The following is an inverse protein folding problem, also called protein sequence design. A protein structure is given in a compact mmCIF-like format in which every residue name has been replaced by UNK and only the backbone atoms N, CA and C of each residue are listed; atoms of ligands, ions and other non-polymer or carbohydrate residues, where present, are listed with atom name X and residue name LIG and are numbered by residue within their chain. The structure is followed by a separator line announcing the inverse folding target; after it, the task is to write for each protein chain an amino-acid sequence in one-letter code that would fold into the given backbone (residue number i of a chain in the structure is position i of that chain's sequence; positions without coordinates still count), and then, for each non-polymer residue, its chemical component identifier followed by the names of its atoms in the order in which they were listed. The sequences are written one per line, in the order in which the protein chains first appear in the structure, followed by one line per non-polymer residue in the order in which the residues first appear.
data_IF_909783429417
#
_entry.id   IF_909783429417
#
_cell.length_a   1.000
_cell.length_b   1.000
_cell.length_c   1.000
_cell.angle_alpha   90.00
_cell.angle_beta   90.00
_cell.angle_gamma   90.00
#
_symmetry.space_group_name_H-M   'P 1'
#
loop_
_entity.id
_entity.type
_entity.pdbx_description
1 polymer ?
#
# COMPACT_ATOMS: atom_id res chain seq x y z
N UNK A 1 -0.47 10.10 15.88
CA UNK A 1 0.82 10.92 16.49
C UNK A 1 2.35 9.76 16.77
N UNK A 2 1.63 8.77 17.58
CA UNK A 2 2.39 7.79 17.86
C UNK A 2 3.31 6.63 17.05
N UNK A 3 2.80 6.65 15.19
CA UNK A 3 3.58 6.22 14.84
C UNK A 3 4.85 7.32 13.69
N UNK A 4 3.83 8.40 13.67
CA UNK A 4 5.04 9.29 12.84
C UNK A 4 5.87 9.95 13.80
N UNK A 5 6.18 9.94 14.91
CA UNK A 5 7.73 10.55 15.91
C UNK A 5 8.36 9.23 15.57
N UNK A 6 7.88 8.28 15.48
CA UNK A 6 8.94 7.17 15.10
C UNK A 6 9.52 6.80 14.16
N UNK A 7 9.36 7.18 13.51
CA UNK A 7 9.44 7.34 11.54
C UNK A 7 10.50 8.86 11.30
N UNK A 8 10.11 9.70 12.15
CA UNK A 8 10.74 11.09 12.01
C UNK A 8 11.89 11.04 12.80
N UNK A 9 12.10 10.27 13.78
CA UNK A 9 13.35 9.49 14.79
C UNK A 9 14.16 8.75 13.97
N UNK A 10 13.62 7.67 12.80
CA UNK A 10 14.91 7.17 12.53
C UNK A 10 15.20 7.82 11.02
N UNK A 11 14.44 8.87 10.26
CA UNK A 11 14.98 9.96 9.46
C UNK A 11 16.06 10.91 9.90
N UNK A 12 16.10 11.54 11.05
CA UNK A 12 16.59 12.41 11.10
C UNK A 12 16.49 12.73 13.49
N UNK A 13 16.39 11.67 13.92
CA UNK A 13 16.25 12.05 15.21
C UNK A 13 17.81 12.62 15.53
N UNK A 14 18.13 13.57 16.35
CA UNK A 14 19.69 13.76 16.48
C UNK A 14 20.17 12.60 17.73
N UNK A 15 19.53 12.05 18.81
CA UNK A 15 20.11 10.70 19.11
C UNK A 15 20.27 11.47 20.83
N UNK A 16 19.80 12.99 21.21
CA UNK A 16 20.29 13.83 22.43
C UNK A 16 20.00 12.67 23.57
N UNK A 17 19.03 12.05 23.68
CA UNK A 17 18.09 11.18 24.69
C UNK A 17 18.99 9.74 25.00
N UNK A 18 19.64 9.33 24.01
CA UNK A 18 20.89 7.97 24.44
C UNK A 18 22.22 8.50 23.95
N UNK A 19 23.04 9.36 24.28
CA UNK A 19 23.84 10.14 23.79
C UNK A 19 24.25 9.72 22.45
N UNK A 20 23.82 9.99 21.45
CA UNK A 20 24.19 9.52 20.28
C UNK A 20 23.85 8.37 19.55
N UNK A 21 23.51 6.89 20.34
CA UNK A 21 23.32 5.84 19.81
C UNK A 21 22.58 5.24 19.32
N UNK A 22 20.90 6.32 19.32
CA UNK A 22 20.04 5.74 18.64
C UNK A 22 19.53 7.22 17.58
N UNK A 23 21.07 7.79 17.08
CA UNK A 23 20.64 8.77 16.03
C UNK A 23 20.26 8.45 14.61
N UNK A 24 19.13 9.37 13.91
CA UNK A 24 18.50 8.75 13.08
C UNK A 24 19.81 9.08 11.47
N UNK A 25 19.39 9.17 10.64
CA UNK A 25 20.29 8.77 9.33
C UNK A 25 20.68 10.34 9.19
N UNK A 26 20.06 11.47 8.95
CA UNK A 26 20.09 12.66 8.47
C UNK A 26 19.86 13.89 9.98
N UNK A 27 20.37 13.81 10.76
CA UNK A 27 20.51 13.86 12.14
C UNK A 27 20.48 15.83 12.22
N UNK A 28 20.52 16.16 11.17
CA UNK A 28 21.26 17.54 10.75
C UNK A 28 20.13 17.96 10.30
N UNK A 29 19.45 17.40 9.47
CA UNK A 29 17.87 17.96 8.17
C UNK A 29 17.05 18.63 9.33
N UNK A 30 16.18 19.62 8.56
CA UNK A 30 15.06 20.28 9.28
C UNK A 30 13.71 19.25 8.70
N UNK A 31 13.01 19.37 10.06
CA UNK A 31 11.49 18.07 9.71
C UNK A 31 10.40 18.76 9.28
N UNK A 32 9.59 19.06 8.17
CA UNK A 32 8.19 19.12 7.73
C UNK A 32 7.31 18.26 8.02
N UNK A 33 6.49 18.17 8.98
CA UNK A 33 5.47 17.23 9.35
C UNK A 33 4.10 17.70 8.71
N UNK A 34 3.60 16.85 8.05
CA UNK A 34 1.70 17.00 7.37
C UNK A 34 1.54 15.63 8.26
N UNK A 35 0.25 16.29 9.31
CA UNK A 35 -0.44 15.12 9.67
C UNK A 35 -1.51 14.98 9.06
N UNK A 36 -2.02 13.61 8.39
CA UNK A 36 -3.26 13.36 7.59
C UNK A 36 -3.84 12.45 8.53
N UNK A 37 -5.35 12.58 8.00
CA UNK A 37 -6.65 11.60 8.64
C UNK A 37 -7.54 12.78 9.93
N UNK A 38 -8.51 11.98 10.04
CA UNK A 38 -9.36 12.88 11.57
C UNK A 38 -8.28 11.80 12.67
N UNK A 39 -8.97 12.36 13.83
CA UNK A 39 -8.33 12.13 14.72
C UNK A 39 -8.91 10.50 15.35
N UNK A 40 -10.19 10.26 14.70
CA UNK A 40 -11.02 8.84 14.59
C UNK A 40 -10.12 7.52 14.86
N UNK A 41 -10.13 6.78 15.38
CA UNK A 41 -9.66 5.96 15.15
C UNK A 41 -10.30 4.60 14.35
N UNK A 42 -9.02 3.97 13.52
CA UNK A 42 -9.38 3.36 12.00
C UNK A 42 -9.91 3.70 11.02
N UNK A 43 -9.72 5.34 10.77
CA UNK A 43 -9.88 5.66 9.44
C UNK A 43 -8.72 6.21 8.84
N UNK A 44 -8.34 5.77 7.68
CA UNK A 44 -7.00 5.67 6.96
C UNK A 44 -7.28 7.12 5.87
N UNK A 45 -6.33 8.05 5.94
CA UNK A 45 -6.28 9.10 5.55
C UNK A 45 -6.54 9.15 3.72
N UNK A 46 -7.59 9.81 3.30
CA UNK A 46 -8.37 9.95 1.90
C UNK A 46 -7.01 10.40 1.14
N UNK A 47 -6.99 9.90 -0.60
CA UNK A 47 -5.72 10.19 -0.90
C UNK A 47 -5.78 11.35 -1.64
N UNK A 48 -6.51 11.92 -1.76
CA UNK A 48 -6.63 13.66 -1.64
C UNK A 48 -6.17 14.65 -0.22
N UNK A 49 -5.90 13.61 0.80
CA UNK A 49 -5.51 14.72 1.76
C UNK A 49 -3.79 14.63 1.61
N UNK A 50 -3.35 12.64 0.91
CA UNK A 50 -1.95 12.87 0.63
C UNK A 50 -1.30 13.55 -0.69
N UNK A 51 -2.40 13.75 -2.05
CA UNK A 51 -1.94 14.68 -3.02
C UNK A 51 -1.81 16.21 -2.14
N UNK A 52 -2.98 16.61 -1.19
CA UNK A 52 -2.97 18.11 -1.41
C UNK A 52 -1.25 17.78 0.21
N UNK A 53 -1.06 17.07 0.82
CA UNK A 53 0.13 16.70 1.50
C UNK A 53 1.61 17.29 1.16
N UNK A 54 1.36 16.23 -0.49
CA UNK A 54 2.87 16.22 -0.97
C UNK A 54 2.90 17.55 -1.99
N UNK A 55 1.75 18.02 -2.52
CA UNK A 55 1.79 19.83 -3.12
C UNK A 55 2.33 20.67 -1.83
N UNK A 56 1.85 20.48 -0.83
CA UNK A 56 1.88 21.43 0.28
C UNK A 56 3.72 21.58 0.51
N UNK A 57 4.00 19.99 0.79
CA UNK A 57 5.30 20.05 1.19
C UNK A 57 6.59 19.89 0.05
N UNK A 58 6.16 20.31 -0.98
CA UNK A 58 7.05 20.53 -2.24
C UNK A 58 6.71 22.17 -2.67
N UNK A 59 5.65 23.28 -2.34
CA UNK A 59 5.83 24.39 -2.27
C UNK A 59 6.69 24.87 -1.46
N UNK A 60 6.50 23.94 0.07
CA UNK A 60 7.20 24.75 1.30
C UNK A 60 8.91 24.55 0.85
N UNK A 61 9.16 23.15 0.67
CA UNK A 61 10.98 23.57 0.24
C UNK A 61 11.13 24.25 -1.52
N UNK A 62 10.45 24.21 -2.01
CA UNK A 62 10.25 25.34 -3.09
C UNK A 62 10.35 26.64 -2.67
N UNK A 63 9.22 27.10 -1.49
CA UNK A 63 10.02 27.90 -1.06
C UNK A 63 10.60 28.93 -0.08
N UNK A 64 11.15 27.81 1.05
CA UNK A 64 12.70 27.70 1.81
C UNK A 64 13.36 28.06 0.69
N UNK A 65 13.65 27.50 -0.39
CA UNK A 65 14.95 27.18 -1.71
C UNK A 65 15.81 26.05 -0.50
N UNK A 66 14.91 25.05 -0.28
CA UNK A 66 15.51 23.83 0.19
C UNK A 66 15.74 22.53 -0.59
N UNK A 67 16.44 21.41 -0.71
CA UNK A 67 15.75 20.04 -1.20
C UNK A 67 14.77 19.49 -0.23
N UNK A 68 14.38 18.56 -0.78
CA UNK A 68 13.01 17.80 -0.46
C UNK A 68 12.92 16.48 -0.41
N UNK A 69 13.49 15.36 0.99
CA UNK A 69 12.68 13.76 0.51
C UNK A 69 11.88 13.77 1.50
N UNK A 70 10.97 13.37 0.85
CA UNK A 70 9.15 13.24 1.17
C UNK A 70 9.59 11.68 2.03
N UNK A 71 8.96 11.27 3.01
CA UNK A 71 9.02 9.80 3.26
C UNK A 71 7.30 9.67 3.79
N UNK A 72 6.77 8.54 2.74
CA UNK A 72 5.07 8.10 2.44
C UNK A 72 5.37 6.73 3.57
N UNK A 73 5.27 6.47 4.68
CA UNK A 73 5.20 5.70 5.53
C UNK A 73 3.49 5.01 5.72
N UNK A 74 2.68 4.85 4.44
CA UNK A 74 1.51 4.65 4.28
C UNK A 74 0.92 3.78 3.34
N UNK A 75 0.50 3.33 3.13
CA UNK A 75 -0.37 2.41 1.94
C UNK A 75 -1.64 1.48 2.16
N UNK A 76 -2.24 1.12 0.79
CA UNK A 76 -3.57 0.48 1.13
C UNK A 76 -3.92 -0.13 -0.18
N UNK A 77 -4.54 -1.47 -0.22
CA UNK A 77 -4.91 -2.16 -1.73
C UNK A 77 -5.87 -1.71 -2.10
N UNK A 78 -6.80 -0.32 -2.28
CA UNK A 78 -7.62 -0.02 -2.94
C UNK A 78 -7.30 0.32 -4.21
N UNK A 79 -7.52 0.21 -5.90
CA UNK A 79 -7.29 0.01 -6.63
C UNK A 79 -6.27 -1.19 -7.63
N UNK A 80 -5.96 -1.05 -8.98
CA UNK A 80 -5.52 -2.24 -9.89
C UNK A 80 -3.21 -2.79 -9.40
N UNK A 81 -2.90 -1.75 -8.58
CA UNK A 81 -1.73 -2.12 -7.81
C UNK A 81 -0.45 -1.93 -9.63
N UNK A 82 -1.34 -1.39 -10.49
CA UNK A 82 -0.28 -1.00 -11.90
C UNK A 82 0.27 -0.29 -12.54
N UNK A 83 0.49 1.00 -11.63
CA UNK A 83 1.32 2.25 -11.41
C UNK A 83 0.31 2.93 -12.73
N UNK A 84 -1.51 3.45 -12.38
CA UNK A 84 -2.18 3.98 -12.95
C UNK A 84 -3.01 4.37 -12.66
N UNK A 85 -3.51 4.16 -11.18
CA UNK A 85 -4.43 5.39 -10.51
C UNK A 85 -4.27 6.70 -10.46
N UNK A 86 -4.73 7.71 -10.20
CA UNK A 86 -4.93 9.05 -10.01
C UNK A 86 -3.46 9.34 -9.26
N UNK A 87 -3.76 8.73 -8.13
CA UNK A 87 -2.63 9.01 -7.01
C UNK A 87 -1.48 8.69 -7.18
N UNK A 88 -1.10 7.38 -8.01
CA UNK A 88 0.40 7.52 -8.49
C UNK A 88 0.85 8.00 -9.65
N UNK A 89 0.32 8.05 -10.53
CA UNK A 89 0.55 9.69 -11.27
C UNK A 89 0.59 10.71 -10.97
N UNK A 90 -0.20 11.62 -10.34
CA UNK A 90 0.33 12.17 -9.30
C UNK A 90 1.53 12.45 -8.91
N UNK A 91 1.77 11.33 -7.62
CA UNK A 91 3.52 11.29 -7.46
C UNK A 91 4.05 11.16 -8.56
N UNK A 92 3.93 10.69 -9.59
CA UNK A 92 5.23 10.31 -10.92
C UNK A 92 4.86 11.59 -11.12
N UNK A 93 4.26 12.69 -11.30
CA UNK A 93 4.08 14.08 -12.08
C UNK A 93 5.34 14.57 -11.20
N UNK A 94 4.60 14.87 -9.49
CA UNK A 94 5.33 15.87 -8.78
C UNK A 94 6.69 15.05 -8.10
N UNK A 95 7.14 13.88 -8.63
CA UNK A 95 8.99 13.57 -8.22
C UNK A 95 9.55 14.27 -9.58
N UNK A 96 9.22 14.92 -10.16
CA UNK A 96 9.70 16.13 -10.91
C UNK A 96 9.95 17.52 -11.40
N UNK A 97 8.76 17.62 -9.68
CA UNK A 97 8.96 19.24 -9.61
C UNK A 97 9.85 19.16 -8.32
N UNK A 98 10.51 20.23 -8.38
CA UNK A 98 11.70 21.21 -7.70
C UNK A 98 12.82 20.06 -7.38
N UNK A 99 13.53 20.20 -6.37
CA UNK A 99 14.30 18.89 -6.08
C UNK A 99 14.24 17.94 -4.79
N UNK A 100 13.29 16.82 -5.53
CA UNK A 100 12.51 16.59 -4.79
C UNK A 100 12.32 15.06 -4.87
N UNK A 101 13.18 13.58 -4.27
CA UNK A 101 12.60 12.91 -3.96
C UNK A 101 11.96 11.89 -2.99
N UNK A 102 10.84 10.96 -3.33
CA UNK A 102 9.75 10.53 -2.86
C UNK A 102 10.14 9.03 -2.30
N UNK A 103 10.04 8.66 -0.95
CA UNK A 103 10.38 7.24 -0.69
C UNK A 103 8.95 6.70 -0.23
N UNK A 104 8.30 5.29 -1.06
CA UNK A 104 7.38 5.40 -0.26
C UNK A 104 7.54 3.64 0.35
N UNK A 105 6.84 3.25 1.57
CA UNK A 105 7.03 1.63 2.07
C UNK A 105 5.98 0.71 1.09
N UNK A 106 6.91 -0.51 0.98
CA UNK A 106 6.39 -1.20 -0.06
C UNK A 106 4.72 -1.94 0.78
N UNK A 107 4.99 -1.63 1.65
CA UNK A 107 3.25 -2.30 2.58
C UNK A 107 4.02 -3.50 3.13
N UNK A 108 3.06 -4.04 4.58
CA UNK A 108 3.09 -4.82 5.58
C UNK A 108 2.24 -6.26 5.06
N UNK A 109 1.62 -6.51 3.69
CA UNK A 109 0.87 -7.24 2.99
C UNK A 109 1.70 -8.70 2.95
N UNK A 110 2.49 -8.93 2.83
CA UNK A 110 3.90 -9.60 2.10
C UNK A 110 3.47 -11.15 2.77
N UNK A 111 2.83 -11.72 3.59
CA UNK A 111 2.57 -12.53 4.28
C UNK A 111 1.28 -12.92 5.40
N UNK A 112 0.36 -12.06 4.84
CA UNK A 112 -0.96 -11.77 5.53
C UNK A 112 -2.13 -12.72 4.82
N UNK A 113 -1.28 -13.18 3.38
CA UNK A 113 -2.54 -13.88 2.96
C UNK A 113 -3.93 -12.84 1.96
N UNK A 114 -3.54 -11.58 2.13
CA UNK A 114 -4.52 -10.46 1.40
C UNK A 114 -4.58 -10.59 -0.17
N UNK A 115 -3.99 -11.25 -0.19
CA UNK A 115 -3.72 -10.83 -2.37
C UNK A 115 -3.95 -12.73 -3.17
N UNK A 116 -4.77 -12.69 -3.85
CA UNK A 116 -4.96 -14.12 -4.66
C UNK A 116 -4.96 -13.36 -6.15
N UNK A 117 -3.97 -14.03 -7.12
CA UNK A 117 -3.95 -14.10 -8.59
C UNK A 117 -3.92 -15.60 -9.26
N UNK A 118 -4.91 -15.64 -10.55
CA UNK A 118 -4.72 -16.62 -11.00
C UNK A 118 -5.24 -16.31 -12.63
N UNK A 119 -5.33 -17.75 -13.42
CA UNK A 119 -5.73 -17.24 -14.75
C UNK A 119 -7.55 -18.19 -14.32
N UNK A 120 -8.38 -17.75 -15.25
CA UNK A 120 -9.74 -18.20 -15.30
C UNK A 120 -9.15 -18.68 -16.65
N UNK A 121 -9.43 -20.26 -16.75
CA UNK A 121 -9.60 -21.29 -17.79
C UNK A 121 -10.84 -21.16 -18.51
N UNK A 122 -10.98 -21.48 -20.08
CA UNK A 122 -12.20 -21.12 -20.96
C UNK A 122 -12.93 -22.39 -20.74
N UNK A 123 -12.50 -23.31 -20.54
CA UNK A 123 -13.30 -24.70 -20.57
C UNK A 123 -13.61 -25.24 -19.26
N UNK A 124 -13.32 -24.28 -17.79
CA UNK A 124 -13.48 -25.10 -16.93
C UNK A 124 -13.55 -24.05 -15.69
N UNK A 125 -14.72 -24.39 -14.72
CA UNK A 125 -14.93 -23.42 -13.75
C UNK A 125 -13.31 -22.87 -12.53
N UNK A 126 -13.06 -21.97 -12.28
CA UNK A 126 -11.93 -21.46 -11.46
C UNK A 126 -12.44 -21.30 -10.31
N UNK A 127 -12.09 -21.27 -9.03
CA UNK A 127 -12.27 -21.36 -7.66
C UNK A 127 -11.22 -20.63 -7.05
N UNK A 128 -11.74 -19.82 -6.09
CA UNK A 128 -10.98 -18.58 -4.90
C UNK A 128 -11.55 -19.20 -3.93
N UNK A 129 -11.01 -19.57 -2.84
CA UNK A 129 -11.74 -19.70 -1.55
C UNK A 129 -10.86 -18.85 -0.40
N UNK A 130 -11.60 -18.77 0.29
CA UNK A 130 -10.77 -17.39 1.07
C UNK A 130 -11.57 -17.88 2.74
N UNK A 131 -11.07 -17.50 4.32
CA UNK A 131 -11.47 -17.82 5.26
C UNK A 131 -11.98 -16.45 5.45
N UNK A 132 -12.86 -16.37 6.32
CA UNK A 132 -13.79 -15.52 7.07
C UNK A 132 -13.52 -15.95 8.53
N UNK A 133 -12.85 -14.66 9.76
CA UNK A 133 -12.99 -14.84 10.76
C UNK A 133 -14.39 -14.81 11.70
N UNK A 134 -14.56 -15.23 12.39
CA UNK A 134 -15.75 -14.70 13.16
C UNK A 134 -15.05 -12.96 13.87
N UNK A 135 -16.50 -12.57 14.38
CA UNK A 135 -16.43 -10.97 14.36
C UNK A 135 -16.40 -10.00 13.04
N UNK A 136 -16.39 -10.07 12.20
CA UNK A 136 -15.97 -9.97 11.12
C UNK A 136 -17.35 -8.71 10.53
N UNK A 137 -17.19 -7.69 10.64
CA UNK A 137 -17.98 -6.54 10.67
C UNK A 137 -18.51 -6.47 9.03
N UNK A 138 -17.37 -5.97 8.53
CA UNK A 138 -17.34 -4.82 7.32
C UNK A 138 -16.38 -6.33 6.43
N UNK A 139 -16.17 -6.41 5.14
CA UNK A 139 -15.48 -7.05 4.17
C UNK A 139 -15.73 -6.53 3.34
N UNK A 140 -14.68 -6.23 2.36
CA UNK A 140 -14.88 -5.96 1.01
C UNK A 140 -13.59 -6.74 -0.08
N UNK A 141 -14.14 -7.27 -1.19
CA UNK A 141 -13.38 -7.91 -2.03
C UNK A 141 -12.86 -6.73 -3.40
N UNK A 142 -11.81 -6.66 -3.93
CA UNK A 142 -11.62 -6.03 -4.91
C UNK A 142 -11.22 -6.99 -6.46
N UNK A 143 -11.87 -7.57 -7.44
CA UNK A 143 -11.17 -8.69 -8.34
C UNK A 143 -10.97 -7.77 -9.60
N UNK A 144 -9.74 -7.28 -9.67
CA UNK A 144 -8.76 -7.14 -11.22
C UNK A 144 -8.89 -7.73 -12.36
N UNK A 145 -9.09 -7.57 -13.52
CA UNK A 145 -8.96 -8.87 -14.40
C UNK A 145 -9.02 -7.38 -15.75
N UNK A 146 -8.88 -8.35 -16.81
CA UNK A 146 -8.61 -7.39 -18.59
C UNK A 146 -10.24 -7.30 -18.36
N UNK A 147 -10.87 -5.66 -19.33
CA UNK A 147 -12.05 -5.45 -19.74
C UNK A 147 -12.38 -6.50 -20.63
N UNK A 148 -11.76 -7.41 -21.45
CA UNK A 148 -12.17 -7.64 -22.76
C UNK A 148 -12.59 -9.34 -22.42
N UNK A 149 -11.83 -9.65 -20.79
CA UNK A 149 -12.23 -11.23 -20.32
C UNK A 149 -13.34 -10.67 -20.09
N UNK A 150 -14.87 -11.96 -20.13
CA UNK A 150 -15.82 -12.18 -19.63
C UNK A 150 -15.95 -13.78 -18.67
N UNK A 151 -16.54 -13.71 -17.62
CA UNK A 151 -17.14 -14.74 -16.71
C UNK A 151 -17.88 -13.99 -16.29
N UNK A 152 -19.03 -14.94 -15.48
CA UNK A 152 -20.10 -14.96 -14.27
C UNK A 152 -19.29 -15.01 -13.20
N UNK A 153 -20.40 -14.59 -11.87
CA UNK A 153 -19.35 -15.16 -11.16
C UNK A 153 -20.35 -15.57 -10.11
N UNK A 154 -20.42 -17.15 -9.38
CA UNK A 154 -20.89 -17.54 -8.23
C UNK A 154 -20.44 -17.09 -7.06
N UNK A 155 -20.81 -16.23 -6.08
CA UNK A 155 -20.49 -16.40 -4.45
C UNK A 155 -21.32 -17.64 -3.54
N UNK A 156 -20.47 -18.66 -2.87
CA UNK A 156 -21.08 -19.58 -2.01
C UNK A 156 -20.86 -19.32 -0.66
N UNK A 157 -21.53 -19.23 0.18
CA UNK A 157 -21.65 -18.84 1.47
C UNK A 157 -21.05 -20.44 2.62
N UNK A 158 -20.72 -20.59 3.46
CA UNK A 158 -19.77 -21.39 4.30
C UNK A 158 -20.68 -22.58 4.18
N UNK A 159 -22.17 -22.22 4.50
CA UNK A 159 -23.13 -23.12 4.94
C UNK A 159 -23.58 -23.53 3.10
N UNK A 160 -22.40 -23.23 2.60
CA UNK A 160 -22.88 -23.80 0.95
C UNK A 160 -23.81 -23.19 0.13
N UNK A 161 -24.70 -22.19 0.77
CA UNK A 161 -25.89 -21.23 -0.04
C UNK A 161 -25.25 -20.30 -1.15
N UNK A 162 -25.98 -20.54 -2.23
CA UNK A 162 -25.39 -19.51 -3.34
C UNK A 162 -25.69 -18.09 -3.54
N UNK A 163 -25.11 -17.72 -4.14
CA UNK A 163 -25.57 -16.60 -4.73
C UNK A 163 -26.75 -16.42 -5.84
N UNK A 164 -26.87 -17.41 -6.46
CA UNK A 164 -26.64 -17.51 -8.34
C UNK A 164 -25.64 -17.10 -8.98
N UNK A 165 -26.09 -17.10 -9.98
CA UNK A 165 -25.13 -16.50 -10.91
C UNK A 165 -25.42 -14.55 -11.22
N UNK A 166 -24.38 -13.88 -10.93
CA UNK A 166 -23.76 -12.93 -10.84
C UNK A 166 -23.06 -12.51 -12.27
N UNK A 167 -24.04 -11.73 -13.21
CA UNK A 167 -23.58 -11.41 -14.29
C UNK A 167 -23.04 -9.90 -14.20
N UNK A 168 -22.27 -9.77 -15.70
CA UNK A 168 -21.89 -8.19 -16.08
C UNK A 168 -23.38 -7.58 -16.45
N UNK A 169 -23.53 -6.82 -15.16
CA UNK A 169 -24.81 -5.52 -15.55
C UNK A 169 -24.35 -4.25 -14.87
N UNK A 170 -24.50 -3.34 -15.27
CA UNK A 170 -24.69 -1.64 -15.14
C UNK A 170 -25.36 -1.55 -13.59
N UNK A 171 -24.72 -0.94 -13.29
CA UNK A 171 -25.04 -0.21 -11.82
C UNK A 171 -24.64 -1.52 -10.75
N UNK A 172 -25.73 -1.34 -9.27
CA UNK A 172 -25.40 -1.53 -8.20
C UNK A 172 -26.36 -3.31 -8.23
N UNK A 173 -25.81 -4.14 -7.82
CA UNK A 173 -26.30 -6.15 -7.87
C UNK A 173 -26.29 -6.09 -6.54
N UNK A 174 -27.27 -6.85 -6.11
CA UNK A 174 -27.73 -6.96 -4.90
C UNK A 174 -28.41 -8.35 -4.60
N UNK A 175 -27.26 -8.99 -3.46
CA UNK A 175 -27.82 -10.24 -2.98
C UNK A 175 -27.70 -11.10 -1.26
N UNK A 176 -28.58 -11.96 -1.24
CA UNK A 176 -28.79 -12.11 0.26
C UNK A 176 -28.27 -13.68 0.61
N UNK A 177 -27.21 -13.87 0.92
CA UNK A 177 -27.06 -15.41 1.31
C UNK A 177 -26.91 -15.37 2.96
N UNK A 178 -27.24 -16.94 3.75
CA UNK A 178 -26.50 -16.48 5.01
C UNK A 178 -26.76 -15.74 5.74
N UNK A 179 -27.24 -14.50 5.61
CA UNK A 179 -27.60 -13.25 6.20
C UNK A 179 -26.17 -12.63 6.10
N UNK A 180 -26.03 -12.56 4.70
CA UNK A 180 -25.09 -11.84 4.71
C UNK A 180 -25.80 -11.11 2.97
N UNK A 181 -25.65 -9.94 3.23
CA UNK A 181 -26.08 -8.80 1.98
C UNK A 181 -24.61 -8.73 1.44
N UNK A 182 -24.67 -9.27 -0.21
CA UNK A 182 -23.26 -9.01 -1.33
C UNK A 182 -23.98 -7.94 -2.30
N UNK A 183 -23.07 -6.98 -2.10
CA UNK A 183 -23.24 -5.67 -2.74
C UNK A 183 -22.36 -5.91 -3.61
N UNK A 184 -22.39 -5.61 -5.26
CA UNK A 184 -21.65 -5.85 -6.20
C UNK A 184 -21.83 -4.73 -7.38
N UNK A 185 -20.73 -4.44 -7.60
CA UNK A 185 -20.17 -3.07 -8.87
C UNK A 185 -19.21 -3.55 -9.36
N UNK A 186 -19.64 -3.35 -11.27
CA UNK A 186 -18.70 -4.17 -12.06
C UNK A 186 -18.16 -2.14 -12.78
N UNK A 187 -16.93 -1.67 -11.93
CA UNK A 187 -16.44 -0.51 -12.71
C UNK A 187 -15.90 -1.05 -14.02
N UNK A 188 -16.09 0.31 -14.75
CA UNK A 188 -15.85 0.61 -16.56
C UNK A 188 -14.63 1.06 -16.57
N UNK A 189 -13.46 0.72 -17.48
CA UNK A 189 -12.85 1.19 -17.62
C UNK A 189 -12.42 2.71 -17.26
N UNK A 190 -11.86 3.26 -17.10
CA UNK A 190 -11.27 4.80 -16.56
C UNK A 190 -9.84 5.04 -17.87
N UNK A 191 -9.74 6.52 -17.89
CA UNK A 191 -8.81 7.37 -18.76
C UNK A 191 -7.62 6.99 -18.46
N UNK A 192 -7.50 6.21 -17.25
CA UNK A 192 -5.97 5.98 -16.61
C UNK A 192 -5.91 4.16 -16.46
N UNK A 193 -6.99 3.70 -16.25
CA UNK A 193 -6.71 2.24 -16.34
C UNK A 193 -8.02 1.58 -17.35
N UNK A 194 -7.42 0.58 -17.94
CA UNK A 194 -7.91 -0.52 -19.17
C UNK A 194 -8.80 -1.49 -18.28
N UNK A 195 -7.81 -1.37 -17.26
CA UNK A 195 -8.64 -2.75 -16.14
C UNK A 195 -9.82 -2.38 -15.89
N UNK A 196 -10.81 -3.88 -15.52
CA UNK A 196 -11.83 -3.60 -14.91
C UNK A 196 -11.85 -3.86 -13.60
N UNK A 197 -12.40 -3.41 -12.73
CA UNK A 197 -12.38 -3.50 -11.19
C UNK A 197 -13.72 -4.30 -11.18
N UNK A 198 -14.38 -5.60 -10.83
CA UNK A 198 -15.24 -5.76 -10.13
C UNK A 198 -14.88 -5.86 -8.29
N UNK A 199 -16.03 -4.97 -7.45
CA UNK A 199 -15.80 -4.19 -6.00
C UNK A 199 -17.61 -5.57 -5.53
N UNK A 200 -16.93 -6.62 -4.82
CA UNK A 200 -18.02 -7.17 -3.78
C UNK A 200 -17.42 -6.65 -2.45
N UNK A 201 -18.82 -6.02 -1.67
CA UNK A 201 -18.85 -5.91 -0.19
C UNK A 201 -19.85 -6.95 0.24
N UNK A 202 -19.39 -7.47 1.43
CA UNK A 202 -20.13 -8.12 1.96
C UNK A 202 -20.83 -7.53 3.13
N UNK A 203 -21.68 -7.34 4.13
CA UNK A 203 -22.78 -6.88 4.88
C UNK A 203 -23.42 -7.49 5.54
N UNK A 204 -23.30 -7.36 7.15
CA UNK A 204 -24.04 -8.40 7.74
C UNK A 204 -25.28 -8.06 7.58
N UNK A 205 -26.46 -9.05 7.11
CA UNK A 205 -27.79 -8.68 6.92
C UNK A 205 -28.88 -8.82 8.11
N UNK A 206 -29.90 -8.56 8.19
CA UNK A 206 -30.93 -8.89 9.08
C UNK A 206 -30.78 -8.71 10.54
N UNK A 207 -30.67 -9.62 11.17
CA UNK A 207 -30.13 -8.83 12.62
C UNK A 207 -28.98 -9.79 13.19
N UNK A 208 -28.05 -10.14 12.48
CA UNK A 208 -26.78 -10.55 11.98
C UNK A 208 -25.79 -8.93 12.86
N UNK A 209 -24.59 -8.87 13.20
CA UNK A 209 -24.06 -8.16 13.47
C UNK A 209 -22.58 -8.21 12.48
N UNK A 210 -22.42 -9.63 12.15
CA UNK A 210 -21.21 -10.02 11.88
C UNK A 210 -21.53 -10.65 10.46
N UNK A 211 -20.68 -10.74 9.10
CA UNK A 211 -20.32 -11.69 8.31
C UNK A 211 -20.29 -13.07 9.08
N UNK A 212 -21.14 -13.69 7.97
CA UNK A 212 -21.12 -15.22 8.44
C UNK A 212 -19.43 -15.93 7.90
N UNK A 213 -19.04 -16.62 9.36
CA UNK A 213 -17.68 -17.20 9.81
C UNK A 213 -17.28 -18.31 8.62
N UNK A 214 -16.37 -19.00 8.10
CA UNK A 214 -16.09 -19.67 7.88
C UNK A 214 -15.22 -19.25 6.41
N UNK A 215 -15.51 -20.91 5.46
CA UNK A 215 -14.73 -20.74 3.91
C UNK A 215 -15.91 -20.22 3.02
N UNK A 216 -15.45 -18.88 2.47
CA UNK A 216 -16.05 -18.75 1.21
C UNK A 216 -15.40 -19.16 -0.11
N UNK A 217 -16.14 -18.82 -0.88
CA UNK A 217 -15.72 -19.71 -2.75
C UNK A 217 -16.51 -18.22 -3.38
N UNK A 218 -15.54 -18.10 -4.26
CA UNK A 218 -15.55 -17.38 -5.54
C UNK A 218 -15.06 -17.99 -6.71
N UNK A 219 -16.56 -18.55 -7.75
CA UNK A 219 -16.51 -19.19 -8.40
C UNK A 219 -16.87 -18.30 -9.69
N UNK A 220 -15.31 -18.62 -10.83
CA UNK A 220 -15.37 -17.71 -11.87
C UNK A 220 -15.99 -19.14 -12.98
N UNK A 221 -17.14 -18.65 -13.55
CA UNK A 221 -17.26 -19.22 -14.81
C UNK A 221 -17.35 -18.83 -16.44
N UNK A 222 -16.19 -18.74 -16.84
CA UNK A 222 -15.87 -18.77 -18.31
C UNK A 222 -17.02 -18.37 -19.01
N UNK A 223 -17.04 -17.29 -19.79
CA UNK A 223 -17.53 -16.63 -21.24
C UNK A 223 -16.97 -16.90 -22.14
N UNK A 224 -16.23 -15.68 -22.03
CA UNK A 224 -15.05 -15.33 -23.42
C UNK A 224 -14.10 -14.82 -22.76
N UNK A 225 -12.99 -15.25 -22.23
CA UNK A 225 -11.65 -15.46 -22.18
C UNK A 225 -10.58 -15.26 -23.09
N UNK A 226 -10.20 -13.96 -23.21
CA UNK A 226 -8.65 -14.31 -24.65
C UNK A 226 -7.65 -14.27 -23.36
N UNK A 227 -6.94 -13.55 -22.33
CA UNK A 227 -5.94 -13.79 -21.47
C UNK A 227 -6.64 -14.47 -20.02
N UNK A 228 -7.44 -13.89 -19.40
CA UNK A 228 -8.08 -14.87 -18.41
C UNK A 228 -7.43 -14.44 -16.82
N UNK A 229 -6.13 -13.64 -16.82
CA UNK A 229 -5.52 -13.11 -15.71
C UNK A 229 -6.61 -12.45 -14.80
N UNK A 230 -6.04 -12.43 -13.30
CA UNK A 230 -7.05 -11.65 -12.48
C UNK A 230 -6.44 -11.98 -11.19
N UNK A 231 -6.46 -10.56 -10.56
CA UNK A 231 -6.25 -10.53 -9.18
C UNK A 231 -6.90 -9.95 -8.38
N UNK A 232 -7.39 -10.39 -6.90
CA UNK A 232 -7.94 -9.84 -6.07
C UNK A 232 -7.40 -9.52 -5.01
N UNK A 233 -7.85 -8.40 -4.48
CA UNK A 233 -7.10 -7.88 -2.71
C UNK A 233 -8.45 -8.03 -1.88
N UNK A 234 -7.90 -8.44 -0.83
CA UNK A 234 -8.60 -7.83 0.60
C UNK A 234 -8.32 -6.29 0.81
N UNK A 235 -9.00 -5.42 1.73
CA UNK A 235 -8.26 -4.50 2.38
C UNK A 235 -6.74 -4.33 3.02
N UNK A 236 -6.31 -3.60 3.34
CA UNK A 236 -4.65 -3.58 3.95
C UNK A 236 -5.57 -3.92 6.24
N UNK A 237 -4.72 -4.48 6.53
CA UNK A 237 -4.47 -4.54 7.65
C UNK A 237 -4.69 -3.29 8.45
N UNK A 238 -5.69 -4.17 9.80
CA UNK A 238 -6.48 -2.87 10.54
C UNK A 238 -7.85 -2.85 10.83
N UNK A 239 -8.12 -3.27 9.43
CA UNK A 239 -9.69 -3.53 9.22
C UNK A 239 -10.19 -4.87 9.65
N UNK A 240 -9.28 -6.16 8.94
CA UNK A 240 -9.65 -7.24 9.26
C UNK A 240 -9.41 -8.12 10.29
N UNK A 241 -9.72 -9.28 11.02
CA UNK A 241 -9.03 -10.44 11.85
C UNK A 241 -8.18 -10.81 11.04
N UNK A 242 -6.88 -11.25 11.46
CA UNK A 242 -6.26 -11.76 11.43
C UNK A 242 -6.28 -13.57 10.45
N UNK A 243 -7.24 -14.24 10.71
CA UNK A 243 -7.89 -15.22 10.73
C UNK A 243 -8.67 -15.31 8.85
N UNK A 244 -9.04 -13.80 8.87
CA UNK A 244 -9.80 -13.45 7.24
C UNK A 244 -8.50 -13.60 6.06
N UNK A 245 -8.40 -14.57 5.76
CA UNK A 245 -7.32 -14.83 4.33
C UNK A 245 -8.01 -15.02 3.09
N UNK A 246 -7.04 -15.27 2.57
CA UNK A 246 -7.15 -16.51 1.02
C UNK A 246 -6.53 -17.52 1.90
N UNK A 247 -7.61 -18.74 1.18
CA UNK A 247 -6.66 -20.25 1.57
C UNK A 247 -5.67 -20.73 0.70
N UNK A 248 -5.75 -20.00 -0.42
CA UNK A 248 -4.53 -20.19 -1.21
C UNK A 248 -4.11 -18.50 -1.47
N UNK A 249 -3.13 -17.58 -0.93
CA UNK A 249 -2.94 -16.94 -1.10
C UNK A 249 -2.05 -16.79 -2.56
N UNK A 250 -1.51 -15.39 -3.06
CA UNK A 250 -0.22 -15.48 -3.85
C UNK A 250 0.36 -14.01 -3.02
N UNK A 251 1.67 -14.68 -3.03
CA UNK A 251 2.84 -13.96 -2.06
C UNK A 251 3.58 -12.65 -2.88
N UNK A 252 3.58 -12.50 -4.23
CA UNK A 252 3.79 -11.78 -5.30
C UNK A 252 2.82 -10.88 -5.21
N UNK A 253 2.83 -9.50 -6.00
CA UNK A 253 2.12 -8.36 -6.05
C UNK A 253 1.24 -7.82 -4.86
N UNK A 254 1.59 -8.03 -3.51
CA UNK A 254 1.60 -7.59 -2.47
C UNK A 254 1.88 -6.62 -1.67
N UNK A 255 2.57 -5.50 -2.98
CA UNK A 255 2.87 -3.86 -2.67
C UNK A 255 1.45 -3.56 -2.37
N UNK A 256 1.68 -2.64 -1.36
CA UNK A 256 0.78 -1.63 -1.08
C UNK A 256 0.63 0.14 -1.94
N UNK A 257 -0.58 0.44 -2.64
CA UNK A 257 -0.58 1.99 -2.94
C UNK A 257 -0.23 2.96 -2.09
N UNK A 258 0.39 3.83 -2.54
CA UNK A 258 1.27 4.17 -3.90
C UNK A 258 2.39 3.67 -4.17
N UNK A 259 3.18 2.46 -3.34
CA UNK A 259 4.28 2.32 -3.33
C UNK A 259 4.38 1.45 -4.90
N UNK A 260 3.68 1.21 -5.91
CA UNK A 260 3.76 0.93 -7.23
C UNK A 260 3.77 2.13 -7.82
N UNK A 261 4.14 3.38 -7.58
CA UNK A 261 4.40 4.65 -8.10
C UNK A 261 5.87 4.26 -9.03
N UNK A 262 6.01 4.88 -10.42
CA UNK A 262 6.94 4.57 -11.00
C UNK A 262 8.03 5.28 -10.66
N UNK A 263 7.55 6.46 -10.53
CA UNK A 263 9.00 7.51 -9.95
C UNK A 263 9.50 7.65 -8.56
N UNK A 264 8.10 7.06 -8.12
CA UNK A 264 9.04 6.99 -6.29
C UNK A 264 10.04 5.91 -5.99
N UNK A 265 10.75 6.02 -4.83
CA UNK A 265 11.57 4.99 -3.97
C UNK A 265 10.95 3.92 -3.24
N UNK A 266 10.73 2.67 -3.88
CA UNK A 266 9.51 1.63 -2.90
C UNK A 266 10.91 0.86 -2.17
N UNK A 267 10.67 1.01 -0.88
CA UNK A 267 11.47 0.55 -0.13
C UNK A 267 10.47 -0.56 0.73
N UNK A 268 10.92 -2.10 0.35
CA UNK A 268 11.07 -3.18 1.31
C UNK A 268 11.58 -3.08 2.68
N UNK A 269 11.90 -4.34 3.64
CA UNK A 269 12.11 -4.42 4.46
C UNK A 269 13.36 -5.69 5.07
N UNK A 270 13.66 -5.73 5.41
CA UNK A 270 14.91 -6.54 6.26
C UNK A 270 14.97 -6.87 7.22
N UNK A 271 15.62 -8.10 8.02
CA UNK A 271 15.86 -8.40 9.74
C UNK A 271 17.65 -7.76 9.54
N UNK A 272 17.82 -6.73 9.92
CA UNK A 272 19.23 -5.77 10.25
C UNK A 272 19.94 -6.99 11.14
N UNK A 273 19.67 -8.20 11.57
CA UNK A 273 20.33 -9.10 12.41
C UNK A 273 20.82 -10.34 11.78
N UNK A 274 20.41 -10.25 10.31
CA UNK A 274 20.79 -11.82 9.81
C UNK A 274 20.22 -11.56 8.39
N UNK A 275 20.22 -10.49 8.18
CA UNK A 275 20.14 -10.11 6.99
C UNK A 275 19.13 -10.82 5.54
N UNK A 276 17.98 -11.32 6.43
CA UNK A 276 16.76 -12.10 5.85
C UNK A 276 15.98 -11.27 5.76
N UNK A 277 15.16 -11.26 4.43
CA UNK A 277 13.92 -10.82 4.03
C UNK A 277 12.64 -10.98 5.22
N UNK A 278 12.20 -9.81 5.60
CA UNK A 278 11.23 -9.35 6.37
C UNK A 278 9.73 -9.81 5.92
N UNK A 279 9.48 -10.96 6.62
CA UNK A 279 8.11 -11.97 5.75
C UNK A 279 7.20 -10.92 5.76
N UNK A 280 7.13 -10.07 6.60
CA UNK A 280 5.71 -9.17 6.16
C UNK A 280 5.84 -8.23 5.09
N UNK A 281 6.86 -8.10 4.41
CA UNK A 281 7.49 -6.86 3.29
C UNK A 281 6.89 -7.24 1.93
N UNK A 282 5.91 -5.97 1.69
CA UNK A 282 5.29 -6.05 0.37
C UNK A 282 6.22 -6.53 -0.90
N UNK A 283 6.07 -7.43 -1.99
CA UNK A 283 6.57 -7.88 -2.92
C UNK A 283 6.22 -7.55 -3.98
N UNK A 284 6.80 -6.82 -5.16
CA UNK A 284 6.49 -6.94 -6.24
C UNK A 284 6.11 -8.45 -7.33
N UNK A 285 5.88 -8.05 -8.48
CA UNK A 285 6.18 -7.46 -9.41
C UNK A 285 5.12 -6.51 -8.97
N UNK A 286 4.54 -5.07 -9.44
CA UNK A 286 3.45 -4.03 -9.76
C UNK A 286 2.43 -5.22 -10.79
N UNK A 287 1.38 -5.36 -10.82
CA UNK A 287 0.13 -6.21 -11.44
C UNK A 287 0.74 -5.92 -13.02
N UNK A 288 1.39 -5.21 -13.74
CA UNK A 288 1.85 -4.57 -15.16
C UNK A 288 3.36 -5.22 -15.48
N UNK A 289 3.97 -5.44 -14.24
CA UNK A 289 5.56 -6.52 -14.40
C UNK A 289 6.09 -5.49 -13.91
N UNK A 290 6.22 -4.42 -13.26
CA UNK A 290 7.18 -3.32 -12.80
C UNK A 290 7.85 -3.90 -11.61
N UNK A 291 8.92 -3.85 -11.28
CA UNK A 291 10.32 -4.49 -10.65
C UNK A 291 10.03 -3.43 -9.23
N UNK A 292 9.47 -4.11 -8.28
CA UNK A 292 9.22 -3.11 -7.31
C UNK A 292 9.26 -4.20 -6.09
N UNK A 293 9.58 -3.56 -4.99
CA UNK A 293 10.62 -2.55 -4.61
C UNK A 293 12.26 -2.26 -4.84
N UNK A 294 12.16 -1.15 -5.18
CA UNK A 294 13.57 -0.94 -6.01
C UNK A 294 14.71 -1.24 -4.78
N UNK A 295 14.44 -0.75 -3.61
CA UNK A 295 15.33 -1.28 -2.41
C UNK A 295 14.76 -2.23 -1.18
N UNK A 296 15.83 -2.12 -0.01
CA UNK A 296 15.18 -2.54 1.15
C UNK A 296 16.08 -2.27 2.43
N UNK A 297 15.48 -1.75 3.07
CA UNK A 297 16.50 -1.32 4.21
C UNK A 297 15.77 -1.57 5.67
N UNK A 298 16.68 -2.18 7.09
CA UNK A 298 16.38 -2.38 8.11
C UNK A 298 15.25 -1.98 8.54
N UNK A 299 13.85 -3.26 8.77
CA UNK A 299 12.56 -2.77 9.08
C UNK A 299 12.28 -3.39 9.83
N UNK A 300 12.71 -4.14 10.70
CA UNK A 300 12.38 -5.36 11.82
C UNK A 300 13.16 -4.61 13.37
N UNK A 301 12.53 -4.85 14.52
CA UNK A 301 12.87 -3.77 16.05
C UNK A 301 13.84 -3.09 15.56
N UNK A 302 13.12 -1.69 15.00
CA UNK A 302 13.88 -0.74 14.82
C UNK A 302 13.91 0.15 16.06
N UNK A 303 14.95 0.35 16.79
CA UNK A 303 14.98 1.22 18.09
C UNK A 303 14.32 2.80 17.33
N UNK A 304 13.39 3.27 17.82
CA UNK A 304 13.67 5.06 17.53
C UNK A 304 12.72 5.88 18.71
N UNK A 305 12.53 7.37 18.35
CA UNK A 305 12.16 8.17 19.33
C UNK A 305 10.00 7.51 19.58
N UNK A 306 9.94 7.27 20.68
CA UNK A 306 8.78 7.71 21.08
C UNK A 306 8.01 8.86 21.20
N UNK A 307 6.65 8.74 20.93
CA UNK A 307 5.43 9.76 21.43
C UNK A 307 5.97 9.95 23.37
N UNK A 308 5.94 11.02 23.64
CA UNK A 308 6.19 11.47 24.88
C UNK A 308 7.51 11.27 25.76
N UNK A 309 8.85 10.97 24.88
CA UNK A 309 9.83 11.06 25.08
C UNK A 309 10.58 9.17 24.96
N UNK A 310 11.55 9.14 25.03
CA UNK A 310 12.63 7.99 25.11
C UNK A 310 12.28 7.14 23.94
N UNK A 311 12.61 5.89 23.81
CA UNK A 311 12.92 4.73 22.43
C UNK A 311 11.59 3.79 22.61
N UNK A 312 11.62 3.55 21.51
CA UNK A 312 10.73 2.20 21.53
C UNK A 312 10.73 1.75 20.11
N UNK A 313 10.52 0.05 20.37
CA UNK A 313 10.98 -0.98 19.09
C UNK A 313 9.69 -1.14 18.51
N UNK A 314 9.65 -0.91 16.68
CA UNK A 314 8.58 -1.43 16.21
C UNK A 314 9.16 -1.84 14.89
N UNK A 315 8.42 -2.54 13.90
CA UNK A 315 8.64 -3.51 13.20
C UNK A 315 7.61 -3.24 11.73
N UNK A 316 8.20 -2.94 10.33
CA UNK A 316 7.33 -2.49 9.08
C UNK A 316 8.25 -1.79 8.72
N UNK A 317 7.59 -2.34 7.01
CA UNK A 317 8.24 -1.03 6.05
C UNK A 317 8.26 0.02 6.45
N UNK A 318 7.39 0.54 6.81
CA UNK A 318 7.37 2.10 7.38
C UNK A 318 8.50 2.70 8.31
N UNK A 319 9.14 1.47 8.83
CA UNK A 319 10.92 1.67 9.71
C UNK A 319 11.79 1.71 8.80
N UNK A 320 11.54 0.84 7.85
CA UNK A 320 12.44 0.43 6.16
C UNK A 320 12.80 2.11 5.84
N UNK A 321 11.39 2.62 5.45
CA UNK A 321 11.37 3.44 4.55
C UNK A 321 12.42 5.02 4.89
N UNK A 322 12.15 5.73 6.32
CA UNK A 322 12.71 6.45 6.93
C UNK A 322 14.58 6.61 6.67
N UNK A 323 14.89 5.37 6.79
CA UNK A 323 16.30 5.52 6.68
C UNK A 323 16.88 5.79 5.10
N UNK A 324 15.78 5.27 3.97
CA UNK A 324 16.48 5.34 2.48
C UNK A 324 15.76 6.86 2.50
N UNK A 325 15.09 7.86 3.34
CA UNK A 325 15.16 8.95 2.97
C UNK A 325 15.40 9.52 3.73
N UNK A 326 16.34 9.29 4.64
CA UNK A 326 17.33 10.15 5.27
C UNK A 326 18.48 9.92 4.51
N UNK A 327 18.91 8.63 4.16
CA UNK A 327 20.06 8.82 2.91
C UNK A 327 20.19 9.87 1.52
N UNK A 328 18.72 9.68 1.05
CA UNK A 328 18.43 10.82 0.23
C UNK A 328 18.46 11.85 0.45
N UNK A 329 18.12 12.54 2.00
CA UNK A 329 18.75 14.16 2.36
C UNK A 329 20.10 14.25 2.43
N UNK A 330 21.08 13.25 3.01
CA UNK A 330 22.50 13.55 2.70
C UNK A 330 23.03 13.76 1.26
N UNK A 331 22.40 12.09 0.49
CA UNK A 331 22.68 12.51 -0.76
C UNK A 331 22.64 13.75 -1.68
N UNK A 332 21.28 14.46 -0.88
CA UNK A 332 21.29 16.17 -1.41
C UNK A 332 21.60 16.99 -1.24
N UNK A 333 21.94 16.62 0.30
CA UNK A 333 23.14 17.68 0.99
C UNK A 333 24.53 17.35 0.02
N UNK A 334 25.17 16.38 -0.42
CA UNK A 334 26.52 16.16 -0.83
C UNK A 334 26.68 16.80 -2.15
N UNK A 335 25.27 16.11 -2.78
CA UNK A 335 24.77 16.84 -4.67
C UNK A 335 24.75 18.53 -4.42
N UNK A 336 24.07 18.87 -3.85
CA UNK A 336 23.78 20.32 -3.75
C UNK A 336 25.03 21.35 -3.22
N UNK A 337 26.11 20.70 -2.86
CA UNK A 337 27.55 21.16 -2.14
C UNK A 337 28.22 21.30 -3.40
N UNK A 338 28.19 20.26 -4.75
CA UNK A 338 29.29 19.99 -5.43
C UNK A 338 29.45 21.43 -6.34
N UNK A 339 27.84 22.34 -6.54
CA UNK A 339 27.83 23.84 -7.34
C UNK A 339 28.06 24.77 -6.72
N UNK A 340 28.37 24.70 -5.23
CA UNK A 340 28.97 26.00 -4.59
C UNK A 340 30.73 25.66 -4.62
N UNK A 341 31.31 24.94 -4.99
CA UNK A 341 33.20 24.71 -5.33
C UNK A 341 33.52 25.48 -6.44
N UNK A 342 33.06 25.51 -7.51
CA UNK A 342 33.33 26.20 -8.59
C UNK A 342 32.97 28.34 -9.11
N UNK A 343 33.35 28.33 -8.07
CA UNK A 343 33.58 29.97 -8.15
C UNK A 343 34.15 30.69 -7.31
N UNK A 344 35.94 29.50 -6.76
CA UNK A 344 36.38 30.36 -5.45
C UNK A 344 37.59 29.90 -5.92
N UNK A 345 38.43 29.65 -6.98
CA UNK A 345 39.86 29.84 -7.43
C UNK A 345 39.96 31.39 -7.94
N UNK A 346 40.29 32.11 -6.96
CA UNK A 346 40.86 33.38 -7.17
C UNK A 346 42.06 33.11 -6.12
N UNK A 347 43.43 33.54 -6.84
CA UNK A 347 44.53 33.88 -6.35
C UNK A 347 45.36 34.54 -5.66
N UNK A 348 45.74 34.51 -4.13
CA UNK A 348 46.87 35.55 -4.46
C UNK A 348 47.65 34.77 -3.45
N UNK A 349 48.98 35.12 -3.66
CA UNK A 349 50.22 34.88 -3.43
C UNK A 349 50.31 34.65 -1.60
#
# INVERSE_FOLDING_TARGET
MKYGTHVAGIAAGNGRSSDGVYRGVAPKSDLLIVKLGSSISGSFPKTTQLMSAIDYAIRTAAWLNQPLAINISFGNNYGAHANNSLLEQYINDVSNIWKTSICIGSGNNGSLGYHASGIVNKNTNTIVEFSVSEAEANLNLQIWKNFFDDFDIIVRAPGLTRSGTITKVAGKQQFIIEGTELLIYYGEPTPYSVDQEIYIEFIPSGANRYIASGVWVLEFIPKDIVVGNYDIWFPTSGVLNSSTRFLRPSVETTLTIPSTAAKAITVGAYNGRNDSLAVFSGRGYTKNGMVKPDIVAPGVEIMSTSSGGGYTMKSGTSMATPFVTGAAALLMEWGDGVFLMTSGDSASK
#
